data_IF_283950663278
#
_entry.id   IF_283950663278
#
_cell.length_a   1.000
_cell.length_b   1.000
_cell.length_c   1.000
_cell.angle_alpha   90.00
_cell.angle_beta   90.00
_cell.angle_gamma   90.00
#
_symmetry.space_group_name_H-M   'P 1'
#
loop_
_entity.id
_entity.type
_entity.pdbx_description
1 polymer ?
#
# COMPACT_ATOMS: atom_id res chain seq x y z
N UNK A 1 17.69 1.31 -7.23
CA UNK A 1 17.01 -0.33 -7.21
C UNK A 1 17.69 -1.16 -7.03
N UNK A 2 16.97 -2.15 -6.18
CA UNK A 2 17.54 -3.50 -5.57
C UNK A 2 16.32 -4.77 -5.76
N UNK A 3 16.46 -5.95 -6.24
CA UNK A 3 16.28 -7.08 -6.49
C UNK A 3 16.04 -7.77 -4.64
N UNK A 4 14.75 -8.32 -4.89
CA UNK A 4 14.63 -8.93 -3.80
C UNK A 4 12.89 -10.23 -3.67
N UNK A 5 13.37 -11.43 -3.56
CA UNK A 5 11.75 -11.86 -3.22
C UNK A 5 10.78 -11.70 -2.94
N UNK A 6 9.64 -11.45 -2.89
CA UNK A 6 8.49 -11.37 -2.65
C UNK A 6 8.20 -12.21 -1.60
N UNK A 7 7.98 -11.84 -0.30
CA UNK A 7 7.50 -12.83 1.02
C UNK A 7 5.75 -13.28 1.14
N UNK A 8 4.64 -12.62 -0.09
CA UNK A 8 3.62 -12.54 -0.60
C UNK A 8 3.45 -13.58 -1.81
N UNK A 9 4.23 -13.77 -3.28
CA UNK A 9 4.24 -13.68 -4.18
C UNK A 9 5.51 -14.34 -4.68
N UNK A 10 6.34 -14.86 -3.75
CA UNK A 10 7.59 -15.45 -3.59
C UNK A 10 8.44 -15.07 -5.01
N UNK A 11 7.54 -13.81 -5.98
CA UNK A 11 8.77 -13.48 -7.21
C UNK A 11 9.66 -12.77 -6.84
N UNK A 12 10.83 -13.14 -7.25
CA UNK A 12 12.16 -12.07 -7.67
C UNK A 12 11.68 -10.90 -8.67
N UNK A 13 11.40 -9.61 -7.91
CA UNK A 13 11.13 -8.47 -8.44
C UNK A 13 12.40 -7.03 -8.22
N UNK A 14 12.12 -6.12 -8.55
CA UNK A 14 12.77 -5.29 -8.90
C UNK A 14 12.22 -4.30 -7.94
N UNK A 15 12.53 -3.45 -7.19
CA UNK A 15 12.23 -2.49 -6.15
C UNK A 15 12.54 -0.84 -5.99
N UNK A 16 12.22 0.08 -6.08
CA UNK A 16 12.08 1.46 -6.30
C UNK A 16 12.39 1.97 -4.90
N UNK A 17 11.47 1.46 -3.96
CA UNK A 17 11.17 1.86 -2.52
C UNK A 17 11.69 0.62 -1.58
N UNK A 18 11.77 1.71 -0.33
CA UNK A 18 12.87 1.43 0.72
C UNK A 18 12.23 0.25 1.44
N UNK A 19 10.56 1.55 2.10
CA UNK A 19 9.72 0.86 3.53
C UNK A 19 8.38 1.06 2.57
N UNK A 20 7.27 0.06 3.21
CA UNK A 20 6.34 0.24 3.01
C UNK A 20 5.48 1.39 3.64
N UNK A 21 5.54 1.43 4.57
CA UNK A 21 5.44 3.05 5.73
C UNK A 21 6.34 3.86 6.26
N UNK A 22 6.09 5.17 6.71
CA UNK A 22 7.26 6.26 6.96
C UNK A 22 7.98 5.48 8.11
N UNK A 23 6.54 4.25 9.03
CA UNK A 23 6.99 3.81 10.27
C UNK A 23 7.55 2.41 10.42
N UNK A 24 7.62 1.55 9.13
CA UNK A 24 8.56 0.33 9.35
C UNK A 24 9.98 0.62 9.64
N UNK A 25 10.10 -0.42 10.33
CA UNK A 25 11.56 -0.93 10.53
C UNK A 25 12.38 -1.81 9.96
N UNK A 26 11.51 -2.72 9.32
CA UNK A 26 11.65 -3.57 8.70
C UNK A 26 12.24 -3.37 6.92
N UNK A 27 13.12 -4.12 6.49
CA UNK A 27 13.19 -4.32 5.03
C UNK A 27 12.14 -4.26 4.55
N UNK A 28 12.13 -3.66 3.20
CA UNK A 28 11.04 -4.21 2.25
C UNK A 28 11.06 -5.64 1.64
N UNK A 29 9.63 -6.35 1.94
CA UNK A 29 9.84 -7.55 1.81
C UNK A 29 8.61 -8.26 0.82
N UNK A 30 7.93 -7.12 0.36
CA UNK A 30 7.21 -7.26 -0.50
C UNK A 30 6.86 -6.94 -1.60
N UNK A 31 6.01 -7.12 -2.78
CA UNK A 31 6.55 -6.71 -4.46
C UNK A 31 5.30 -5.49 -4.11
N UNK A 32 5.71 -4.29 -5.06
CA UNK A 32 5.18 -3.20 -5.71
C UNK A 32 3.59 -3.93 -5.90
N UNK A 33 3.38 -4.59 -6.54
CA UNK A 33 1.93 -5.49 -7.35
C UNK A 33 1.11 -6.09 -6.17
N UNK A 34 1.72 -6.82 -5.31
CA UNK A 34 1.44 -7.41 -3.92
C UNK A 34 0.74 -6.46 -3.07
N UNK A 35 1.70 -5.18 -2.87
CA UNK A 35 1.20 -4.20 -1.97
C UNK A 35 -0.17 -3.35 -1.96
N UNK A 36 0.44 -3.21 -3.40
CA UNK A 36 -0.99 -2.78 -4.63
C UNK A 36 -2.44 -3.56 -4.77
N UNK A 37 -2.28 -4.67 -4.52
CA UNK A 37 -3.12 -5.44 -4.32
C UNK A 37 -4.28 -5.64 -2.97
N UNK A 38 -3.17 -5.65 -2.21
CA UNK A 38 -3.56 -5.41 -0.72
C UNK A 38 -4.28 -4.59 -0.42
N UNK A 39 -3.63 -3.31 -1.22
CA UNK A 39 -4.37 -1.55 -0.41
C UNK A 39 -5.37 -1.85 -1.20
N UNK A 40 -5.75 -2.27 -2.78
CA UNK A 40 -7.36 -2.56 -3.26
C UNK A 40 -8.07 -3.48 -2.11
N UNK A 41 -7.65 -4.60 -2.24
CA UNK A 41 -8.65 -5.30 -1.53
C UNK A 41 -9.17 -4.91 -0.24
N UNK A 42 -8.29 -3.96 0.41
CA UNK A 42 -8.68 -3.81 1.98
C UNK A 42 -9.25 -2.16 1.82
N UNK A 43 -8.81 -1.23 1.05
CA UNK A 43 -9.08 -0.34 0.62
C UNK A 43 -10.89 0.20 0.74
N UNK A 44 -11.69 -0.79 0.01
CA UNK A 44 -13.18 -0.73 -0.01
C UNK A 44 -13.38 -0.68 0.87
N UNK A 45 -13.04 -1.33 2.23
CA UNK A 45 -13.66 -1.80 3.32
C UNK A 45 -13.27 -0.28 4.34
N UNK A 46 -12.62 0.21 3.62
CA UNK A 46 -12.44 2.08 3.99
C UNK A 46 -12.76 2.85 3.65
N UNK A 47 -12.80 3.25 2.04
CA UNK A 47 -13.42 3.95 1.67
C UNK A 47 -14.43 4.44 1.38
N UNK A 48 -15.58 4.21 1.95
CA UNK A 48 -17.12 4.45 2.65
C UNK A 48 -16.90 5.41 3.75
N UNK A 49 -15.69 5.25 4.44
CA UNK A 49 -15.48 6.08 5.95
C UNK A 49 -14.40 6.95 5.32
N UNK A 50 -13.57 7.39 4.07
CA UNK A 50 -13.10 8.32 4.13
C UNK A 50 -13.52 9.40 3.44
N UNK A 51 -14.73 9.00 2.66
CA UNK A 51 -15.25 10.06 1.56
C UNK A 51 -16.20 11.25 2.32
N UNK A 52 -16.91 10.58 4.22
CA UNK A 52 -17.65 11.46 4.59
C UNK A 52 -16.73 12.02 5.60
N UNK A 53 -15.44 11.59 5.97
CA UNK A 53 -14.54 12.16 7.00
C UNK A 53 -12.91 12.16 6.00
N UNK A 54 -12.75 13.59 6.01
CA UNK A 54 -11.47 13.92 5.76
C UNK A 54 -10.56 13.33 6.78
N UNK A 55 -10.84 13.25 8.05
CA UNK A 55 -9.95 12.78 9.37
C UNK A 55 -10.43 11.34 9.72
N UNK A 56 -10.95 11.00 8.71
CA UNK A 56 -10.98 9.24 8.70
C UNK A 56 -9.81 8.71 8.66
N UNK A 57 -8.95 7.94 9.69
CA UNK A 57 -7.71 7.40 9.45
C UNK A 57 -7.89 6.21 8.48
N UNK A 58 -7.15 6.02 7.84
CA UNK A 58 -6.90 4.84 7.19
C UNK A 58 -6.89 3.78 7.89
N UNK A 59 -7.64 2.38 8.13
CA UNK A 59 -7.16 1.65 9.18
C UNK A 59 -6.25 0.24 8.35
N UNK A 60 -5.78 0.66 7.22
CA UNK A 60 -4.69 -0.70 6.58
C UNK A 60 -3.52 -0.71 7.65
N UNK A 61 -3.25 -1.46 7.46
CA UNK A 61 -1.54 -1.95 8.29
C UNK A 61 -1.01 -2.55 7.24
N UNK A 62 0.63 -2.39 7.26
CA UNK A 62 1.64 -3.18 6.55
C UNK A 62 1.52 -4.54 6.39
N UNK A 63 1.47 -4.81 5.22
CA UNK A 63 1.54 -6.26 5.20
C UNK A 63 1.89 -7.24 5.08
N UNK A 64 3.61 -6.81 5.73
CA UNK A 64 4.04 -8.03 6.39
C UNK A 64 4.07 -8.45 7.80
N UNK A 65 4.14 -9.53 7.70
CA UNK A 65 3.46 -10.27 9.23
C UNK A 65 4.03 -9.34 10.07
N UNK A 66 3.71 -10.05 11.32
CA UNK A 66 3.80 -8.72 12.46
C UNK A 66 4.35 -7.39 12.57
N UNK A 67 4.19 -6.83 11.51
CA UNK A 67 4.64 -4.89 11.36
C UNK A 67 3.62 -4.50 12.16
N UNK A 68 2.11 -4.88 11.44
CA UNK A 68 1.06 -4.11 11.70
C UNK A 68 1.36 -2.37 12.55
N UNK A 69 2.37 -2.13 11.46
CA UNK A 69 2.55 -0.47 11.78
C UNK A 69 1.08 0.04 10.05
N UNK A 70 0.22 1.20 10.70
CA UNK A 70 -0.65 1.52 9.76
C UNK A 70 -0.05 2.88 8.95
N UNK A 71 -0.34 2.35 7.66
CA UNK A 71 -0.39 2.83 6.35
C UNK A 71 -1.60 4.29 6.22
N UNK A 72 -0.17 5.81 6.62
CA UNK A 72 -1.10 6.57 6.35
C UNK A 72 -1.55 7.05 4.56
N UNK A 73 -2.20 8.02 4.37
CA UNK A 73 -2.41 8.75 2.89
C UNK A 73 -1.28 8.95 2.21
N UNK A 74 -0.23 9.35 3.13
CA UNK A 74 1.03 9.64 2.64
C UNK A 74 2.33 8.62 1.89
N UNK A 75 1.97 7.53 2.87
CA UNK A 75 2.22 6.48 2.60
C UNK A 75 1.76 5.69 1.18
N UNK A 76 0.15 5.79 1.47
CA UNK A 76 -0.11 4.99 -0.12
C UNK A 76 -0.19 5.85 -1.06
N UNK A 77 0.03 6.96 -1.47
CA UNK A 77 0.78 8.16 -2.47
C UNK A 77 1.73 7.70 -2.94
N UNK A 78 3.07 7.00 -2.26
CA UNK A 78 4.20 7.32 -2.72
C UNK A 78 4.58 5.79 -3.30
N UNK A 79 3.71 4.84 -2.97
CA UNK A 79 3.89 3.48 -2.66
C UNK A 79 2.47 3.04 -4.00
N UNK A 80 1.35 3.00 -3.96
CA UNK A 80 0.59 3.17 -5.26
C UNK A 80 0.93 3.62 -6.10
N UNK A 81 1.06 2.91 -7.64
CA UNK A 81 1.60 3.27 -8.62
C UNK A 81 0.33 4.35 -8.92
N UNK A 82 0.73 4.74 -9.85
CA UNK A 82 0.08 6.51 -10.64
C UNK A 82 -1.16 5.53 -11.15
N UNK A 83 -1.28 4.32 -11.98
CA UNK A 83 -2.52 3.66 -12.36
C UNK A 83 -3.55 3.31 -11.29
N UNK A 84 -2.80 2.89 -9.86
CA UNK A 84 -3.92 2.61 -8.75
C UNK A 84 -4.95 4.19 -8.47
N UNK A 85 -4.17 5.33 -8.46
CA UNK A 85 -4.30 6.09 -8.24
C UNK A 85 -5.46 6.89 -8.57
N UNK A 86 -5.05 6.64 -10.45
CA UNK A 86 -5.65 7.31 -11.19
C UNK A 86 -6.78 6.75 -11.70
N UNK A 87 -6.91 5.02 -11.53
CA UNK A 87 -8.26 4.58 -11.53
C UNK A 87 -9.32 4.74 -10.56
N UNK A 88 -9.22 5.03 -9.88
CA UNK A 88 -9.79 5.75 -8.25
C UNK A 88 -10.37 7.20 -8.74
N UNK A 89 -9.59 8.08 -9.76
CA UNK A 89 -10.20 9.41 -10.10
C UNK A 89 -11.15 9.23 -11.35
N UNK A 90 -11.25 8.40 -12.21
CA UNK A 90 -11.67 8.35 -13.17
C UNK A 90 -13.35 7.00 -12.91
N UNK A 91 -13.25 6.61 -11.70
CA UNK A 91 -15.08 6.00 -11.05
C UNK A 91 -15.92 7.45 -10.80
N UNK A 92 -15.34 8.61 -10.66
CA UNK A 92 -15.85 9.65 -10.17
C UNK A 92 -16.87 10.46 -11.41
N UNK A 93 -17.04 10.44 -12.76
CA UNK A 93 -17.65 10.68 -13.66
C UNK A 93 -18.67 9.79 -13.76
#
# INVERSE_FOLDING_TARGET
>A
MFTRECIICLETKIRNYHRITSKCIHEVDVCLECINRYIDTNIDKFETIIQFDQNAKIKITCPVPICNKLMERNDIKKIATKEIYERRQLNNI
#
